data_IF_707144088129
#
_entry.id   IF_707144088129
#
_cell.length_a   1.000
_cell.length_b   1.000
_cell.length_c   1.000
_cell.angle_alpha   90.00
_cell.angle_beta   90.00
_cell.angle_gamma   90.00
#
_symmetry.space_group_name_H-M   'P 1'
#
loop_
_entity.id
_entity.type
_entity.pdbx_description
1 polymer ?
#
# COMPACT_ATOMS: atom_id res chain seq x y z
N UNK A 1 5.44 32.72 -0.86
CA UNK A 1 5.86 31.70 -2.23
C UNK A 1 4.25 30.63 -1.94
N UNK A 2 3.63 30.75 -2.86
CA UNK A 2 2.80 30.07 -2.92
C UNK A 2 2.99 28.50 -3.15
N UNK A 3 3.41 27.48 -2.08
CA UNK A 3 3.06 26.29 -1.86
C UNK A 3 1.96 25.45 -2.81
N UNK A 4 2.49 25.45 -4.03
CA UNK A 4 1.17 24.87 -4.83
C UNK A 4 1.02 23.37 -3.91
N UNK A 5 -0.34 23.18 -3.90
CA UNK A 5 -0.45 21.96 -3.23
C UNK A 5 -0.71 21.17 -4.20
N UNK A 6 0.08 20.07 -4.21
CA UNK A 6 0.40 18.98 -5.09
C UNK A 6 -1.08 18.05 -5.14
N UNK A 7 -1.38 18.45 -6.35
CA UNK A 7 -2.89 17.34 -6.18
C UNK A 7 -2.67 15.65 -6.12
N UNK A 8 -3.95 15.81 -5.24
CA UNK A 8 -4.04 14.07 -4.13
C UNK A 8 -3.92 12.79 -5.25
N UNK A 9 -4.25 12.50 -6.34
CA UNK A 9 -4.14 12.14 -7.43
C UNK A 9 -2.31 11.36 -7.67
N UNK A 10 -2.25 12.38 -7.48
CA UNK A 10 -0.23 12.21 -8.28
C UNK A 10 0.41 11.62 -7.37
N UNK A 11 -0.27 11.22 -6.34
CA UNK A 11 0.76 10.55 -5.19
C UNK A 11 0.83 9.02 -5.19
N UNK A 12 -0.26 8.66 -5.67
CA UNK A 12 0.38 6.70 -5.82
C UNK A 12 1.08 6.33 -7.20
N UNK A 13 0.89 7.52 -8.29
CA UNK A 13 1.84 7.06 -9.09
C UNK A 13 3.53 7.74 -8.83
N UNK A 14 3.69 8.35 -8.01
CA UNK A 14 4.99 8.96 -7.10
C UNK A 14 5.62 7.83 -6.02
N UNK A 15 4.58 7.09 -6.03
CA UNK A 15 5.03 6.08 -4.53
C UNK A 15 5.47 5.14 -5.58
N UNK A 16 4.75 4.62 -6.64
CA UNK A 16 5.21 3.87 -7.90
C UNK A 16 6.81 4.12 -8.11
N UNK A 17 7.10 5.42 -8.39
CA UNK A 17 8.33 5.59 -8.89
C UNK A 17 9.51 6.16 -7.54
N UNK A 18 8.76 6.33 -7.01
CA UNK A 18 9.58 6.16 -5.42
C UNK A 18 10.03 4.84 -4.78
N UNK A 19 9.08 3.78 -5.14
CA UNK A 19 9.27 2.80 -4.95
C UNK A 19 10.57 2.25 -5.99
N UNK A 20 10.59 2.12 -7.16
CA UNK A 20 11.59 2.42 -8.09
C UNK A 20 13.33 2.80 -8.24
N UNK A 21 13.14 4.13 -7.28
CA UNK A 21 14.71 4.58 -7.36
C UNK A 21 14.41 4.53 -6.24
N UNK A 22 14.45 4.19 -5.26
CA UNK A 22 14.67 3.53 -3.68
C UNK A 22 14.71 1.88 -3.64
N UNK A 23 15.29 0.92 -4.25
CA UNK A 23 15.44 -0.45 -4.11
C UNK A 23 16.35 -0.88 -2.97
N UNK A 24 17.65 -0.33 -2.66
CA UNK A 24 18.05 -0.90 -1.32
C UNK A 24 17.06 -0.79 -0.12
N UNK A 25 16.59 -0.08 -0.20
CA UNK A 25 15.52 0.77 1.35
C UNK A 25 14.25 -0.13 1.45
N UNK A 26 13.37 -0.24 0.35
CA UNK A 26 12.34 -0.27 0.45
C UNK A 26 11.90 -1.66 0.00
N UNK A 27 12.58 -2.21 -1.17
CA UNK A 27 12.16 -3.65 -1.56
C UNK A 27 12.31 -4.52 -1.26
N UNK A 28 13.02 -5.16 -0.30
CA UNK A 28 13.32 -5.69 0.95
C UNK A 28 11.89 -6.09 1.67
N UNK A 29 11.68 -4.77 2.34
CA UNK A 29 10.73 -4.60 3.20
C UNK A 29 9.26 -5.19 2.59
N UNK A 30 8.90 -4.34 1.62
CA UNK A 30 7.81 -4.71 1.02
C UNK A 30 7.61 -6.03 0.48
N UNK A 31 8.76 -6.61 -0.43
CA UNK A 31 8.75 -8.06 -0.90
C UNK A 31 9.03 -9.16 0.25
N UNK A 32 9.32 -8.73 1.47
CA UNK A 32 8.79 -9.35 2.29
C UNK A 32 7.88 -10.55 3.11
N UNK A 33 6.95 -9.84 2.87
CA UNK A 33 5.36 -10.00 3.30
C UNK A 33 4.75 -11.34 2.19
N UNK A 34 5.02 -10.58 1.01
CA UNK A 34 4.70 -11.04 -0.24
C UNK A 34 5.69 -12.99 -0.44
N UNK A 35 6.67 -12.98 0.11
CA UNK A 35 7.30 -14.04 0.14
C UNK A 35 6.62 -15.13 1.22
N UNK A 36 6.50 -14.31 2.29
CA UNK A 36 6.17 -14.37 3.74
C UNK A 36 4.18 -15.46 4.17
N UNK A 37 3.81 -15.18 3.01
CA UNK A 37 2.45 -15.06 2.31
C UNK A 37 2.41 -16.38 1.14
N UNK A 38 3.69 -16.79 0.54
CA UNK A 38 3.95 -17.30 -0.15
C UNK A 38 4.06 -18.71 0.56
N UNK A 39 5.30 -18.55 0.90
CA UNK A 39 6.11 -19.48 2.10
C UNK A 39 4.72 -20.41 2.72
N UNK A 40 3.75 -19.21 3.36
CA UNK A 40 2.44 -20.17 4.75
C UNK A 40 1.80 -20.56 3.62
N UNK A 41 1.94 -19.95 2.34
CA UNK A 41 0.94 -20.57 1.22
C UNK A 41 0.81 -22.02 0.97
N UNK A 42 2.22 -22.23 0.81
CA UNK A 42 2.71 -23.64 0.40
C UNK A 42 2.64 -24.72 1.36
N UNK A 43 2.81 -23.83 2.85
CA UNK A 43 2.66 -24.54 3.77
C UNK A 43 1.56 -25.22 4.11
N UNK A 44 0.76 -24.55 4.43
CA UNK A 44 -0.41 -24.48 4.51
C UNK A 44 -1.46 -25.31 3.61
N UNK A 45 -1.16 -24.81 2.48
CA UNK A 45 -1.64 -26.05 1.32
C UNK A 45 -1.44 -27.83 1.28
N UNK A 46 -0.34 -27.73 1.39
CA UNK A 46 0.51 -29.07 2.08
C UNK A 46 0.16 -29.51 2.81
N UNK A 47 0.00 -28.76 3.94
CA UNK A 47 -0.89 -29.53 5.30
C UNK A 47 -2.15 -29.51 4.88
N UNK A 48 -3.31 -29.02 4.50
CA UNK A 48 -4.42 -29.48 4.22
C UNK A 48 -4.83 -30.56 2.98
N UNK A 49 -3.71 -30.34 2.47
CA UNK A 49 -3.63 -32.18 1.82
C UNK A 49 -3.28 -33.29 2.11
N UNK A 50 -2.32 -33.19 3.34
CA UNK A 50 -2.37 -34.31 3.64
C UNK A 50 -2.80 -34.46 4.78
N UNK A 51 -3.27 -33.73 5.60
CA UNK A 51 -4.20 -33.81 6.95
C UNK A 51 -5.93 -33.53 6.73
N UNK A 52 -6.36 -33.11 5.98
CA UNK A 52 -7.44 -32.23 6.02
C UNK A 52 -8.86 -33.18 5.08
N UNK A 53 -7.54 -33.13 3.84
CA UNK A 53 -8.32 -33.96 2.47
C UNK A 53 -9.04 -35.54 3.12
N UNK A 54 -7.98 -36.48 3.58
CA UNK A 54 -8.32 -37.98 3.83
C UNK A 54 -8.99 -37.84 5.16
N UNK A 55 -8.86 -37.14 6.22
CA UNK A 55 -10.17 -36.46 7.13
C UNK A 55 -11.31 -36.72 7.18
N UNK A 56 -11.36 -35.67 5.73
CA UNK A 56 -12.84 -35.47 5.14
C UNK A 56 -13.65 -35.75 4.87
N UNK A 57 -12.32 -37.02 3.71
CA UNK A 57 -13.10 -38.13 2.57
C UNK A 57 -14.00 -39.58 3.60
N UNK A 58 -13.08 -40.05 4.95
CA UNK A 58 -13.22 -40.98 5.72
C UNK A 58 -14.54 -40.47 6.72
N UNK A 59 -14.45 -39.14 6.87
CA UNK A 59 -16.16 -38.81 7.75
C UNK A 59 -17.26 -39.28 6.78
N UNK A 60 -17.06 -38.58 5.52
CA UNK A 60 -18.17 -38.14 4.72
C UNK A 60 -18.61 -40.27 4.31
N UNK A 61 -17.87 -41.09 4.08
CA UNK A 61 -17.90 -42.24 3.65
C UNK A 61 -18.84 -43.00 4.89
N UNK A 62 -18.55 -42.29 6.35
CA UNK A 62 -18.85 -42.95 7.40
C UNK A 62 -20.44 -42.38 7.54
N UNK A 63 -20.63 -41.25 6.72
CA UNK A 63 -21.91 -40.42 6.56
C UNK A 63 -23.02 -41.34 5.31
N UNK A 64 -22.21 -42.32 4.74
CA UNK A 64 -22.87 -43.00 3.69
C UNK A 64 -23.27 -42.62 2.61
N UNK A 65 -22.50 -41.02 2.05
CA UNK A 65 -22.12 -40.31 0.98
C UNK A 65 -21.82 -41.05 0.10
N UNK A 66 -22.20 -41.60 -1.29
CA UNK A 66 -21.52 -41.69 -2.97
C UNK A 66 -19.88 -41.52 -2.74
N UNK A 67 -19.15 -42.63 -3.36
CA UNK A 67 -17.64 -42.21 -2.94
C UNK A 67 -17.19 -41.06 -3.62
N UNK A 68 -17.69 -41.04 -5.09
CA UNK A 68 -17.22 -40.18 -6.33
C UNK A 68 -17.52 -37.92 -5.32
N UNK A 69 -18.51 -38.38 -4.60
CA UNK A 69 -19.17 -37.44 -4.14
C UNK A 69 -18.33 -36.51 -2.77
N UNK A 70 -18.01 -37.51 -2.36
CA UNK A 70 -17.40 -37.79 -1.05
C UNK A 70 -15.71 -37.13 -1.25
N UNK A 71 -15.32 -37.45 -2.11
CA UNK A 71 -13.52 -37.16 -2.79
C UNK A 71 -14.28 -35.30 -3.76
N UNK A 72 -15.29 -35.17 -4.18
CA UNK A 72 -14.92 -33.70 -5.06
C UNK A 72 -15.41 -32.70 -3.33
N UNK A 73 -16.16 -33.37 -3.14
CA UNK A 73 -16.54 -31.76 -1.62
C UNK A 73 -15.35 -31.86 -0.48
N UNK A 74 -14.60 -32.66 -0.56
CA UNK A 74 -13.42 -32.99 0.53
C UNK A 74 -12.35 -32.14 -0.50
N UNK A 75 -12.26 -32.54 -1.48
CA UNK A 75 -11.46 -31.34 -2.25
C UNK A 75 -11.31 -29.85 -2.31
N UNK A 76 -13.23 -29.55 -2.47
CA UNK A 76 -13.24 -28.43 -2.43
C UNK A 76 -13.14 -27.67 -0.95
N UNK A 77 -13.77 -28.51 -0.43
CA UNK A 77 -13.89 -27.61 1.23
C UNK A 77 -12.26 -27.57 2.32
N UNK A 78 -11.57 -28.41 1.48
CA UNK A 78 -10.14 -28.50 1.70
C UNK A 78 -9.10 -27.19 0.76
N UNK A 79 -9.52 -26.65 -0.42
CA UNK A 79 -8.83 -25.77 -0.91
C UNK A 79 -9.71 -24.10 -0.44
N UNK A 80 -11.03 -24.87 -0.03
CA UNK A 80 -11.63 -23.23 0.94
C UNK A 80 -11.00 -23.37 2.59
N UNK A 81 -11.02 -24.13 3.20
CA UNK A 81 -10.06 -23.93 4.47
C UNK A 81 -8.25 -24.01 4.26
N UNK A 82 -7.99 -23.95 3.38
CA UNK A 82 -7.12 -23.29 2.69
C UNK A 82 -6.83 -21.99 2.54
N UNK A 83 -7.72 -21.64 2.14
CA UNK A 83 -8.01 -20.27 1.59
C UNK A 83 -8.23 -19.13 2.68
N UNK A 84 -9.42 -19.49 3.46
CA UNK A 84 -9.77 -19.20 4.66
C UNK A 84 -8.68 -19.28 5.54
N UNK A 85 -7.16 -20.00 5.59
CA UNK A 85 -6.12 -19.88 6.62
C UNK A 85 -5.08 -18.45 5.95
N UNK A 86 -4.99 -19.01 4.28
CA UNK A 86 -4.25 -17.91 3.99
C UNK A 86 -4.63 -16.46 4.18
N UNK A 87 -5.99 -16.70 3.99
CA UNK A 87 -6.79 -14.94 4.40
C UNK A 87 -6.51 -14.33 5.81
N UNK A 88 -6.93 -15.21 6.55
CA UNK A 88 -6.01 -15.11 8.17
C UNK A 88 -4.77 -14.62 8.08
N UNK A 89 -4.10 -15.29 7.81
CA UNK A 89 -2.65 -15.01 8.00
C UNK A 89 -2.41 -13.65 6.88
N UNK A 90 -3.09 -13.68 6.05
CA UNK A 90 -3.07 -12.16 4.97
C UNK A 90 -2.95 -10.85 5.97
N UNK A 91 -4.22 -11.19 6.47
CA UNK A 91 -4.90 -10.11 7.57
C UNK A 91 -4.03 -10.08 9.05
N UNK A 92 -3.42 -10.78 9.39
CA UNK A 92 -2.59 -10.02 10.39
C UNK A 92 -0.75 -9.64 9.74
N UNK A 93 -0.59 -10.21 8.91
CA UNK A 93 0.62 -10.05 8.34
C UNK A 93 0.52 -8.22 7.50
N UNK A 94 -0.80 -7.84 6.90
CA UNK A 94 -0.82 -6.79 6.14
C UNK A 94 -0.59 -5.38 7.32
N UNK A 95 -1.15 -5.47 8.60
CA UNK A 95 -0.71 -4.32 9.57
C UNK A 95 0.42 -4.26 9.71
N UNK A 96 1.37 -5.35 10.13
CA UNK A 96 2.41 -5.22 10.73
C UNK A 96 3.73 -4.71 9.38
N UNK A 97 3.20 -5.43 8.40
CA UNK A 97 4.47 -4.81 7.26
C UNK A 97 4.10 -3.29 6.81
N UNK A 98 2.63 -3.13 6.68
CA UNK A 98 2.34 -1.81 6.48
C UNK A 98 3.18 -0.54 7.39
N UNK A 99 3.19 -0.66 8.64
CA UNK A 99 3.80 -0.16 9.71
C UNK A 99 5.02 0.07 9.15
N UNK A 100 5.73 -1.33 9.05
CA UNK A 100 7.34 -1.01 8.52
C UNK A 100 8.05 -0.74 7.47
N UNK A 101 6.88 -0.86 6.14
CA UNK A 101 6.84 -0.18 4.83
C UNK A 101 6.94 1.37 5.10
N UNK A 102 6.22 2.26 5.78
CA UNK A 102 5.42 3.34 5.74
C UNK A 102 7.07 3.86 6.89
N UNK A 103 7.61 3.53 7.64
CA UNK A 103 8.29 3.89 8.62
C UNK A 103 9.68 4.08 7.97
N UNK A 104 9.64 3.15 6.63
CA UNK A 104 11.63 3.22 6.00
C UNK A 104 11.27 3.86 5.11
N UNK A 105 9.54 4.33 4.35
CA UNK A 105 9.62 5.33 3.57
C UNK A 105 9.74 6.89 4.18
N UNK A 106 8.96 7.18 5.07
CA UNK A 106 9.48 8.58 5.78
C UNK A 106 10.60 8.26 6.30
N UNK A 107 11.75 7.54 6.39
CA UNK A 107 13.15 7.29 6.81
C UNK A 107 13.79 7.67 5.49
N UNK A 108 13.31 7.27 4.64
CA UNK A 108 13.86 7.45 3.48
C UNK A 108 13.64 8.69 2.52
N UNK A 109 12.71 9.36 3.20
CA UNK A 109 12.36 10.62 2.85
C UNK A 109 12.98 12.06 4.00
N UNK A 110 13.74 11.00 5.13
CA UNK A 110 14.57 12.12 5.56
C UNK A 110 13.08 13.12 6.73
N UNK A 111 12.45 12.04 7.19
CA UNK A 111 11.35 12.90 8.18
C UNK A 111 11.78 11.33 9.55
N UNK A 112 12.82 11.12 9.76
CA UNK A 112 13.33 10.13 10.83
C UNK A 112 13.43 11.06 12.28
N UNK A 113 12.85 12.23 12.55
CA UNK A 113 12.70 13.27 14.08
C UNK A 113 11.56 12.75 14.12
N UNK A 114 11.06 12.44 13.52
CA UNK A 114 9.09 11.88 13.76
C UNK A 114 9.36 10.63 14.60
N UNK A 115 10.11 9.53 14.21
CA UNK A 115 9.98 8.61 14.99
C UNK A 115 10.69 8.88 16.57
N UNK A 116 11.37 10.16 17.17
CA UNK A 116 12.17 10.08 17.97
C UNK A 116 11.35 10.73 19.11
N UNK A 117 10.18 10.86 19.17
CA UNK A 117 9.28 10.89 20.34
C UNK A 117 8.38 9.77 20.65
N UNK A 118 8.54 8.32 19.45
CA UNK A 118 7.99 7.16 19.66
C UNK A 118 9.15 6.72 21.09
N UNK A 119 10.15 6.65 20.58
CA UNK A 119 11.45 6.03 20.76
C UNK A 119 11.37 6.05 22.47
N UNK A 120 10.62 7.27 22.85
CA UNK A 120 10.83 7.67 24.40
C UNK A 120 10.18 6.86 25.03
N UNK A 121 8.94 6.61 24.32
CA UNK A 121 8.09 5.58 25.58
C UNK A 121 8.07 4.13 26.02
N UNK A 122 8.89 3.91 26.89
CA UNK A 122 9.44 2.30 27.35
C UNK A 122 8.32 1.64 27.58
N UNK A 123 7.40 1.37 26.65
CA UNK A 123 6.11 0.77 26.30
C UNK A 123 6.77 -0.68 25.92
N UNK A 124 6.51 -1.95 26.41
CA UNK A 124 7.19 -3.05 25.75
C UNK A 124 6.47 -3.37 24.17
N UNK A 125 7.19 -3.63 23.21
CA UNK A 125 7.23 -3.47 21.65
C UNK A 125 5.86 -4.43 21.80
N UNK A 126 6.04 -5.56 22.55
CA UNK A 126 4.70 -6.63 22.16
C UNK A 126 3.53 -6.13 22.55
N UNK A 127 3.51 -5.47 23.90
CA UNK A 127 2.07 -5.31 23.59
C UNK A 127 1.44 -4.06 23.14
N UNK A 128 2.13 -3.12 22.68
CA UNK A 128 1.98 -2.35 21.82
C UNK A 128 1.52 -2.97 20.42
N UNK A 129 2.26 -3.73 19.87
CA UNK A 129 2.01 -4.40 19.09
C UNK A 129 0.64 -5.36 18.52
N UNK A 130 0.53 -5.99 19.95
CA UNK A 130 -0.95 -6.38 20.02
C UNK A 130 -1.91 -5.36 20.13
N UNK A 131 -1.87 -4.61 20.61
CA UNK A 131 -2.94 -3.64 21.49
C UNK A 131 -3.16 -2.71 19.82
N UNK A 132 -1.67 -2.68 18.99
CA UNK A 132 -2.64 -2.35 17.73
C UNK A 132 -2.67 -3.00 17.18
N UNK A 133 -2.54 -4.14 17.15
CA UNK A 133 -2.96 -5.21 15.88
C UNK A 133 -4.30 -5.55 16.39
N UNK A 134 -4.87 -5.64 17.35
CA UNK A 134 -6.06 -5.98 17.45
C UNK A 134 -7.44 -4.75 17.46
N UNK A 135 -6.79 -3.81 17.35
CA UNK A 135 -7.20 -2.68 16.85
C UNK A 135 -7.51 -2.49 15.62
N UNK A 136 -6.23 -2.44 14.79
CA UNK A 136 -5.94 -2.30 12.98
C UNK A 136 -7.19 -3.81 12.57
N UNK A 137 -7.10 -4.76 13.46
CA UNK A 137 -7.94 -6.23 12.61
C UNK A 137 -9.24 -5.69 12.60
N UNK A 138 -9.90 -4.99 13.93
CA UNK A 138 -10.93 -4.85 13.98
C UNK A 138 -11.84 -4.00 13.14
N UNK A 139 -10.85 -3.10 12.70
CA UNK A 139 -10.91 -1.47 11.83
C UNK A 139 -11.07 -2.18 10.60
N UNK A 140 -9.62 -3.24 10.24
CA UNK A 140 -9.64 -3.43 8.86
C UNK A 140 -10.82 -4.71 8.62
N UNK A 141 -11.29 -5.32 9.63
CA UNK A 141 -12.85 -6.23 9.28
C UNK A 141 -14.04 -5.25 9.03
N UNK A 142 -14.06 -4.15 9.75
CA UNK A 142 -14.93 -3.44 9.49
C UNK A 142 -15.03 -2.67 8.65
N UNK A 143 -14.18 -2.87 7.71
CA UNK A 143 -13.78 -1.51 6.73
C UNK A 143 -14.02 -3.05 5.51
N UNK A 144 -14.04 -4.26 5.47
CA UNK A 144 -13.97 -5.42 5.02
C UNK A 144 -15.12 -5.29 4.40
N UNK A 145 -15.85 -5.55 5.88
CA UNK A 145 -17.53 -6.03 6.10
C UNK A 145 -18.39 -4.53 5.20
N UNK A 146 -17.85 -3.81 5.36
CA UNK A 146 -18.45 -2.16 4.37
C UNK A 146 -18.16 -2.37 2.79
N UNK A 147 -17.27 -2.95 2.69
CA UNK A 147 -16.43 -2.97 1.31
C UNK A 147 -17.06 -4.35 0.29
N UNK A 148 -17.81 -5.18 1.31
CA UNK A 148 -18.31 -5.91 0.75
C UNK A 148 -20.25 -6.07 0.54
N UNK A 149 -20.79 -4.94 1.73
CA UNK A 149 -21.72 -4.63 1.14
C UNK A 149 -21.85 -3.54 0.01
N UNK A 150 -20.74 -2.88 -0.03
CA UNK A 150 -21.05 -1.76 -1.34
C UNK A 150 -20.58 -2.34 -2.44
N UNK A 151 -19.74 -3.38 -2.58
CA UNK A 151 -19.75 -4.51 -3.84
C UNK A 151 -21.09 -4.90 -4.07
N UNK A 152 -21.59 -5.91 -3.07
CA UNK A 152 -23.20 -6.15 -3.11
C UNK A 152 -24.38 -5.13 -3.70
N UNK A 153 -23.70 -3.83 -3.23
CA UNK A 153 -24.96 -2.83 -4.10
C UNK A 153 -24.40 -2.57 -5.20
N UNK A 154 -23.30 -2.64 -5.74
CA UNK A 154 -22.59 -1.77 -7.19
C UNK A 154 -22.53 -3.14 -7.92
N UNK A 155 -22.71 -4.29 -7.85
CA UNK A 155 -22.90 -5.26 -8.44
C UNK A 155 -23.86 -5.08 -10.06
N UNK A 156 -25.18 -4.53 -9.47
CA UNK A 156 -25.90 -4.03 -11.01
C UNK A 156 -25.14 -3.43 -11.54
N UNK A 157 -24.25 -2.31 -11.51
CA UNK A 157 -23.70 -0.96 -11.75
C UNK A 157 -22.35 -1.89 -13.09
N UNK A 158 -21.70 -3.18 -12.51
CA UNK A 158 -20.87 -3.32 -13.21
C UNK A 158 -21.17 -4.49 -14.27
N UNK A 159 -22.53 -4.09 -14.85
CA UNK A 159 -23.00 -4.92 -15.93
C UNK A 159 -22.69 -3.91 -17.03
N UNK A 160 -22.01 -2.92 -16.81
CA UNK A 160 -21.56 -2.15 -18.18
C UNK A 160 -20.22 -1.77 -17.86
N UNK A 161 -19.58 -2.88 -18.78
CA UNK A 161 -17.81 -2.70 -18.28
C UNK A 161 -17.62 -1.28 -19.32
N UNK A 162 -16.28 -1.02 -18.36
CA UNK A 162 -15.69 0.38 -18.36
C UNK A 162 -16.63 1.51 -17.55
N UNK A 163 -18.15 1.64 -17.99
CA UNK A 163 -18.30 2.85 -17.22
C UNK A 163 -18.46 1.95 -15.72
N UNK A 164 -19.13 0.83 -15.52
CA UNK A 164 -19.64 0.39 -14.08
C UNK A 164 -17.49 0.03 -13.43
N UNK A 165 -16.35 -0.28 -13.97
CA UNK A 165 -15.11 0.14 -13.51
C UNK A 165 -14.75 1.46 -13.07
N UNK A 166 -15.16 2.57 -13.74
CA UNK A 166 -15.17 4.19 -14.27
C UNK A 166 -15.62 3.94 -12.10
N UNK A 167 -17.12 4.05 -12.64
CA UNK A 167 -17.35 4.50 -11.31
C UNK A 167 -17.28 3.57 -9.69
N UNK A 168 -17.01 2.28 -10.06
CA UNK A 168 -16.33 1.50 -8.88
C UNK A 168 -15.01 2.12 -8.38
N UNK A 169 -14.20 2.47 -9.15
CA UNK A 169 -13.09 3.22 -8.80
C UNK A 169 -13.38 4.84 -8.52
N UNK A 170 -14.06 5.45 -8.58
CA UNK A 170 -14.46 6.83 -8.01
C UNK A 170 -15.06 6.70 -6.44
N UNK A 171 -16.21 5.34 -6.73
CA UNK A 171 -16.98 5.22 -5.23
C UNK A 171 -16.11 4.23 -3.90
N UNK A 172 -15.46 3.37 -4.09
CA UNK A 172 -13.96 3.01 -3.44
C UNK A 172 -12.69 3.65 -3.56
N UNK A 173 -12.84 4.41 -3.91
CA UNK A 173 -11.68 5.57 -3.97
C UNK A 173 -11.58 5.87 -2.24
N UNK A 174 -12.59 6.63 -1.68
CA UNK A 174 -12.44 7.69 -0.81
C UNK A 174 -12.23 6.37 0.26
N UNK A 175 -12.74 5.39 0.84
CA UNK A 175 -12.79 4.58 1.79
C UNK A 175 -11.60 3.63 1.64
N UNK A 176 -10.96 3.52 0.14
CA UNK A 176 -9.59 2.74 0.01
C UNK A 176 -8.22 3.88 0.36
N UNK A 177 -8.64 4.72 0.39
CA UNK A 177 -7.98 6.26 0.80
C UNK A 177 -7.36 6.35 2.45
N UNK A 178 -9.01 6.28 3.06
CA UNK A 178 -9.35 6.38 4.25
C UNK A 178 -8.32 4.84 5.00
N UNK A 179 -8.99 4.00 4.30
CA UNK A 179 -8.22 2.39 4.57
C UNK A 179 -6.76 2.69 5.07
N UNK A 180 -5.79 3.45 4.04
CA UNK A 180 -4.66 3.20 3.54
C UNK A 180 -4.09 4.33 4.96
N UNK A 181 -4.68 5.22 4.90
CA UNK A 181 -4.19 6.22 5.56
C UNK A 181 -4.50 6.61 7.63
N UNK A 182 -5.68 5.38 7.68
CA UNK A 182 -6.02 5.62 9.01
C UNK A 182 -5.50 5.19 10.53
N UNK A 183 -4.71 4.10 9.99
CA UNK A 183 -3.47 3.04 10.70
C UNK A 183 -2.45 4.40 10.90
N UNK A 184 -2.09 5.42 10.38
CA UNK A 184 -0.98 6.58 10.38
C UNK A 184 -2.02 7.70 10.83
N UNK A 185 -2.92 8.01 10.74
CA UNK A 185 -3.46 9.19 10.97
C UNK A 185 -3.69 8.86 12.94
N UNK A 186 -4.12 7.32 12.89
CA UNK A 186 -3.57 7.13 14.64
C UNK A 186 -2.39 7.16 14.94
N UNK A 187 -1.34 6.24 14.14
CA UNK A 187 -0.15 6.32 15.12
C UNK A 187 0.87 7.54 15.42
N UNK A 188 0.69 8.45 14.08
CA UNK A 188 1.69 9.17 13.83
C UNK A 188 1.21 10.50 14.54
N UNK A 189 -0.30 10.69 14.07
CA UNK A 189 -1.60 12.18 14.76
C UNK A 189 -1.98 11.78 16.14
N UNK A 190 -2.20 10.60 16.49
CA UNK A 190 -2.50 10.25 17.50
C UNK A 190 -4.41 10.29 17.69
N UNK A 191 -4.49 10.68 16.32
CA UNK A 191 -6.15 10.88 16.16
C UNK A 191 -6.90 9.40 16.21
N UNK A 192 -7.72 9.60 16.74
CA UNK A 192 -9.07 8.67 17.64
C UNK A 192 -9.33 8.32 15.84
N UNK A 193 -10.13 6.90 15.97
CA UNK A 193 -10.60 6.88 14.35
C UNK A 193 -11.57 7.73 14.02
N UNK A 194 -13.02 7.80 15.07
CA UNK A 194 -13.49 8.96 14.75
C UNK A 194 -13.36 10.46 14.34
N UNK A 195 -11.31 10.67 14.87
CA UNK A 195 -11.09 11.94 14.53
C UNK A 195 -10.73 11.73 12.91
N UNK A 196 -10.17 11.13 12.65
CA UNK A 196 -9.46 10.55 10.93
C UNK A 196 -11.13 10.60 9.86
N UNK A 197 -11.79 10.02 10.56
CA UNK A 197 -13.36 9.39 9.96
C UNK A 197 -13.47 11.24 9.46
N UNK A 198 -13.97 12.00 10.58
CA UNK A 198 -14.17 13.41 10.21
C UNK A 198 -12.97 14.26 9.49
N UNK A 199 -11.49 13.99 9.60
CA UNK A 199 -10.73 14.72 8.50
C UNK A 199 -10.68 14.16 7.44
N UNK A 200 -11.24 13.32 6.98
CA UNK A 200 -11.39 12.52 6.05
C UNK A 200 -12.55 12.70 4.92
N UNK A 201 -13.28 12.81 5.80
CA UNK A 201 -15.04 13.67 5.77
C UNK A 201 -14.76 14.89 4.97
N UNK A 202 -13.88 15.59 5.55
CA UNK A 202 -13.94 17.05 4.93
C UNK A 202 -13.04 17.39 4.03
N UNK A 203 -11.82 16.42 3.98
CA UNK A 203 -11.54 16.24 2.66
C UNK A 203 -11.35 15.27 1.92
N UNK A 204 -12.70 15.24 1.35
CA UNK A 204 -13.45 13.80 0.54
C UNK A 204 -12.86 13.88 -0.56
N UNK A 205 -12.73 14.91 -1.61
CA UNK A 205 -12.13 15.37 -2.74
C UNK A 205 -10.69 14.46 -2.98
N UNK A 206 -9.73 15.38 -1.89
CA UNK A 206 -8.18 14.92 -1.62
C UNK A 206 -8.09 12.94 -1.53
N UNK A 207 -9.16 12.48 -0.58
CA UNK A 207 -9.36 11.17 -0.49
C UNK A 207 -9.97 10.36 -1.97
N UNK A 208 -10.92 10.78 -2.09
CA UNK A 208 -11.38 9.83 -3.48
C UNK A 208 -10.26 9.92 -4.50
N UNK A 209 -10.03 11.01 -5.03
CA UNK A 209 -8.67 11.78 -6.09
C UNK A 209 -7.77 10.71 -5.84
N UNK A 210 -7.30 10.41 -4.67
CA UNK A 210 -6.21 10.01 -4.33
C UNK A 210 -6.23 8.13 -4.21
N UNK A 211 -7.69 7.97 -3.89
CA UNK A 211 -7.91 6.30 -3.86
C UNK A 211 -8.49 6.06 -5.24
N UNK A 212 -9.16 6.79 -6.09
CA UNK A 212 -9.52 6.64 -7.12
C UNK A 212 -8.39 5.97 -8.26
N UNK A 213 -7.51 6.53 -8.34
CA UNK A 213 -6.34 5.97 -8.56
C UNK A 213 -5.55 4.81 -8.24
N UNK A 214 -5.40 4.66 -7.14
CA UNK A 214 -4.87 3.71 -5.89
C UNK A 214 -5.67 2.39 -6.41
N UNK A 215 -6.74 2.95 -6.24
CA UNK A 215 -7.84 1.57 -6.57
C UNK A 215 -7.98 0.97 -8.08
N UNK A 216 -7.65 2.01 -8.99
CA UNK A 216 -7.44 1.82 -10.60
C UNK A 216 -6.32 0.82 -11.19
N UNK A 217 -5.44 1.44 -9.58
CA UNK A 217 -4.07 0.42 -10.29
C UNK A 217 -3.60 -0.67 -9.73
N UNK A 218 -4.60 -0.69 -8.37
CA UNK A 218 -5.19 -2.20 -8.29
C UNK A 218 -5.87 -3.18 -9.06
N UNK A 219 -6.53 -2.96 -9.56
CA UNK A 219 -7.01 -3.17 -10.72
C UNK A 219 -6.60 -4.23 -11.49
N UNK A 220 -5.34 -3.98 -11.73
CA UNK A 220 -4.18 -4.47 -12.69
C UNK A 220 -3.93 -6.02 -12.12
N UNK A 221 -4.68 -7.10 -12.93
CA UNK A 221 -4.53 -8.39 -12.39
C UNK A 221 -2.62 -8.50 -12.47
N UNK A 222 -2.12 -9.27 -11.59
CA UNK A 222 -0.85 -10.36 -11.04
C UNK A 222 0.18 -8.70 -10.40
N UNK A 223 -0.06 -7.66 -10.93
CA UNK A 223 0.47 -7.09 -10.84
C UNK A 223 -0.33 -5.95 -9.11
N UNK A 224 -1.55 -6.67 -8.99
CA UNK A 224 -2.66 -5.74 -7.96
C UNK A 224 -1.80 -5.81 -6.45
N UNK A 225 -1.02 -7.03 -6.46
CA UNK A 225 -0.37 -7.05 -4.99
C UNK A 225 0.88 -6.18 -4.82
N UNK A 226 1.32 -6.06 -6.15
CA UNK A 226 3.03 -5.18 -6.19
C UNK A 226 1.89 -3.66 -5.69
N UNK A 227 1.12 -2.90 -6.55
CA UNK A 227 0.49 -1.71 -6.59
C UNK A 227 -0.17 -1.45 -5.14
N UNK A 228 -0.84 -2.26 -4.93
CA UNK A 228 -1.21 -2.50 -3.06
C UNK A 228 -0.27 -1.62 -1.85
N UNK A 229 1.54 -2.37 -1.97
CA UNK A 229 2.22 -1.85 -1.75
C UNK A 229 2.82 -0.74 -2.47
N UNK A 230 2.93 -0.43 -3.17
CA UNK A 230 3.20 1.07 -3.56
C UNK A 230 2.29 2.44 -3.36
N UNK A 231 1.01 1.75 -3.27
CA UNK A 231 -0.08 2.73 -2.86
C UNK A 231 0.00 2.91 -1.31
N UNK A 232 0.22 2.22 -0.39
CA UNK A 232 1.15 2.34 0.80
C UNK A 232 2.12 3.25 0.73
N UNK A 233 3.29 3.45 0.08
CA UNK A 233 4.17 4.34 -0.03
C UNK A 233 3.59 5.73 -0.91
N UNK A 234 2.82 5.55 -1.56
CA UNK A 234 2.32 6.33 -1.96
C UNK A 234 1.29 7.44 -1.21
N UNK A 235 1.09 6.63 -0.28
CA UNK A 235 0.03 7.55 1.20
C UNK A 235 1.58 7.64 1.95
N UNK A 236 1.87 7.03 2.31
CA UNK A 236 3.00 7.51 3.57
C UNK A 236 3.79 8.91 2.64
N UNK A 237 4.05 9.28 1.55
CA UNK A 237 4.66 10.27 1.11
C UNK A 237 3.75 11.32 0.96
N UNK A 238 2.41 11.35 0.50
CA UNK A 238 1.16 12.30 1.01
C UNK A 238 1.20 12.48 2.62
N UNK A 239 0.80 11.89 3.78
CA UNK A 239 1.43 11.94 4.82
C UNK A 239 2.35 12.85 4.80
N UNK A 240 3.87 12.84 5.09
CA UNK A 240 5.20 13.26 4.83
C UNK A 240 4.78 14.73 4.27
N UNK A 241 3.91 14.71 3.10
CA UNK A 241 4.10 16.53 2.68
C UNK A 241 3.26 17.33 3.34
N UNK A 242 1.84 16.49 4.00
CA UNK A 242 1.23 17.44 4.84
C UNK A 242 1.58 17.84 5.77
N UNK A 243 2.75 16.37 6.83
CA UNK A 243 3.66 17.01 7.82
C UNK A 243 4.25 18.36 7.46
N UNK A 244 5.47 17.77 6.82
CA UNK A 244 6.21 18.93 6.43
C UNK A 244 5.89 20.57 6.20
N UNK A 245 4.58 20.39 5.73
CA UNK A 245 3.93 21.45 5.94
C UNK A 245 2.98 22.15 6.85
N UNK A 246 2.24 21.58 7.59
CA UNK A 246 2.14 22.29 9.05
C UNK A 246 3.47 21.84 9.98
N UNK A 247 4.69 21.60 9.70
CA UNK A 247 5.92 21.93 10.93
C UNK A 247 6.88 22.79 9.77
N UNK A 248 6.16 23.91 9.07
CA UNK A 248 6.66 24.72 8.34
C UNK A 248 8.41 24.64 7.48
N UNK A 249 8.61 23.08 7.87
CA UNK A 249 9.93 22.46 6.92
C UNK A 249 10.04 22.84 5.97
N UNK A 250 10.70 24.02 5.16
CA UNK A 250 11.23 23.97 3.94
C UNK A 250 12.06 23.54 3.09
N UNK A 251 11.08 22.57 3.06
CA UNK A 251 12.49 21.82 2.12
C UNK A 251 12.34 22.60 0.63
N UNK A 252 13.52 23.02 0.41
CA UNK A 252 13.76 23.39 -1.19
C UNK A 252 13.19 22.25 -2.21
N UNK A 253 11.95 21.99 -3.00
CA UNK A 253 11.80 20.60 -3.08
C UNK A 253 12.46 20.61 -4.50
N UNK A 254 12.94 22.24 -4.81
CA UNK A 254 13.70 22.48 -6.05
C UNK A 254 14.88 21.94 -6.32
N UNK A 255 15.80 21.21 -4.98
CA UNK A 255 16.85 20.52 -5.44
C UNK A 255 16.43 19.28 -5.65
N UNK A 256 15.67 18.63 -4.95
CA UNK A 256 15.33 17.26 -5.28
C UNK A 256 14.87 16.98 -6.74
N UNK A 257 13.94 17.79 -7.49
CA UNK A 257 13.38 18.10 -8.72
C UNK A 257 14.50 18.24 -10.03
N UNK A 258 15.63 18.92 -8.68
CA UNK A 258 16.68 19.34 -10.14
C UNK A 258 17.63 18.18 -10.53
N UNK A 259 17.93 17.70 -9.16
CA UNK A 259 18.65 16.32 -9.22
C UNK A 259 18.15 14.83 -9.79
N UNK A 260 16.84 14.89 -10.12
CA UNK A 260 16.23 14.18 -10.98
C UNK A 260 15.79 14.76 -12.24
N UNK A 261 16.04 15.95 -12.56
CA UNK A 261 16.21 16.33 -14.03
C UNK A 261 17.26 17.10 -14.36
N UNK A 262 18.31 16.81 -14.95
CA UNK A 262 19.42 17.33 -15.83
C UNK A 262 18.69 17.97 -16.96
N UNK A 263 18.44 19.36 -16.96
CA UNK A 263 18.43 20.66 -17.82
C UNK A 263 19.12 20.11 -18.68
N UNK A 264 18.54 19.97 -20.09
CA UNK A 264 19.29 19.21 -21.69
C UNK A 264 19.65 20.96 -21.82
N UNK A 265 20.93 20.75 -21.30
CA UNK A 265 22.04 22.59 -21.76
C UNK A 265 21.66 22.04 -23.66
N UNK A 266 21.15 23.42 -23.77
CA UNK A 266 20.89 24.08 -25.25
C UNK A 266 22.56 23.74 -25.54
N UNK A 267 22.97 23.18 -26.81
CA UNK A 267 24.01 23.03 -27.63
C UNK A 267 24.74 24.52 -27.47
N UNK A 268 26.05 24.66 -26.48
CA UNK A 268 26.32 25.67 -26.56
C UNK A 268 27.10 26.19 -28.01
N UNK A 269 26.94 27.28 -28.44
CA UNK A 269 27.37 27.86 -29.57
C UNK A 269 28.97 28.36 -28.81
N UNK A 270 30.07 27.20 -29.09
CA UNK A 270 31.38 27.55 -29.05
C UNK A 270 31.75 28.89 -29.63
N UNK A 271 31.96 29.89 -29.90
CA UNK A 271 32.66 31.25 -30.71
C UNK A 271 34.09 30.02 -30.16
N UNK A 272 34.71 29.14 -31.10
CA UNK A 272 36.12 29.16 -30.89
C UNK A 272 37.14 29.86 -31.21
N UNK A 273 37.83 30.99 -30.89
CA UNK A 273 38.68 31.54 -30.72
C UNK A 273 40.02 30.45 -30.67
N UNK A 274 40.80 30.40 -31.84
CA UNK A 274 41.95 29.60 -31.77
C UNK A 274 43.02 30.53 -31.95
N UNK A 275 43.78 29.97 -30.44
CA UNK A 275 45.08 31.31 -30.41
C UNK A 275 46.62 30.65 -31.08
N UNK A 276 46.48 30.81 -32.60
CA UNK A 276 47.76 29.84 -33.34
C UNK A 276 47.71 31.13 -34.15
N UNK A 277 48.83 32.17 -33.95
CA UNK A 277 49.55 32.84 -35.17
C UNK A 277 50.48 33.95 -34.47
N UNK A 278 51.00 33.72 -33.09
CA UNK A 278 51.87 34.93 -32.87
C UNK A 278 53.02 34.17 -33.11
N UNK A 279 54.19 33.05 -33.78
CA UNK A 279 55.21 33.35 -33.84
C UNK A 279 55.58 33.02 -35.36
N UNK A 280 55.93 34.06 -35.95
CA UNK A 280 56.94 34.36 -37.14
C UNK A 280 57.05 35.73 -37.42
N UNK A 281 58.24 36.09 -36.67
CA UNK A 281 59.02 37.09 -36.88
C UNK A 281 60.74 36.51 -36.23
N UNK A 282 61.24 35.72 -37.05
CA UNK A 282 62.39 35.65 -36.95
C UNK A 282 62.57 34.83 -38.41
#
# INVERSE_FOLDING_TARGET
MTTTKLPSFTFPIRGLYFFLTHPKQLWLVTLSPIILTLIFSAFSIGISIRFLLPALVDKFLEWNWPHWMSWFVSIVSTILEGAILNLLFFMVLTPIFQDLVFDRTLKARGLEQIFEDEEERDDPKLVVCWRNLRSSVLVTLCLIVVKILFIILTAPLQLIPVLGTALACYISGWPTAWSQRLHYDIELRGFKVSESYHHARDHKWDYASFGSVAFGLELIPVLNIVFLWTNIVGASLWIAEEYEKEMGITRDTKKQDREVYPVAQAPSTSTEQTPLLQQQNA
#
